data_IF_417860410596
#
_entry.id   IF_417860410596
#
_cell.length_a   1.000
_cell.length_b   1.000
_cell.length_c   1.000
_cell.angle_alpha   90.00
_cell.angle_beta   90.00
_cell.angle_gamma   90.00
#
_symmetry.space_group_name_H-M   'P 1'
#
loop_
_entity.id
_entity.type
_entity.pdbx_description
1 polymer ?
#
# COMPACT_ATOMS: atom_id res chain seq x y z
N UNK A 1 57.74 -36.24 12.21
CA UNK A 1 56.09 -35.19 11.88
C UNK A 1 55.54 -35.05 10.66
N UNK A 2 54.88 -35.71 10.24
CA UNK A 2 54.50 -35.69 8.67
C UNK A 2 53.45 -34.20 8.23
N UNK A 3 54.24 -33.61 7.16
CA UNK A 3 53.57 -31.68 7.54
C UNK A 3 51.73 -32.29 6.24
N UNK A 4 51.52 -33.41 6.13
CA UNK A 4 50.39 -33.45 5.31
C UNK A 4 49.28 -33.99 6.09
N UNK A 5 48.97 -34.30 7.74
CA UNK A 5 48.09 -34.77 7.68
C UNK A 5 47.23 -33.36 8.93
N UNK A 6 48.23 -31.75 8.47
CA UNK A 6 47.31 -30.92 8.81
C UNK A 6 46.56 -30.04 8.32
N UNK A 7 46.76 -30.30 6.73
CA UNK A 7 45.36 -29.60 6.13
C UNK A 7 44.07 -30.11 5.62
N UNK A 8 43.91 -31.67 6.06
CA UNK A 8 43.11 -32.40 5.98
C UNK A 8 41.95 -32.07 6.87
N UNK A 9 42.27 -31.34 7.90
CA UNK A 9 41.68 -31.60 9.76
C UNK A 9 40.84 -29.67 9.35
N UNK A 10 41.65 -28.98 8.62
CA UNK A 10 41.15 -27.53 8.17
C UNK A 10 40.58 -27.66 7.43
N UNK A 11 40.51 -28.07 6.14
CA UNK A 11 39.63 -28.66 4.93
C UNK A 11 37.83 -29.43 5.39
N UNK A 12 38.22 -30.02 6.43
CA UNK A 12 37.25 -30.78 6.95
C UNK A 12 36.12 -29.92 7.85
N UNK A 13 36.60 -29.27 8.68
CA UNK A 13 36.19 -28.17 9.72
C UNK A 13 35.31 -27.23 8.70
N UNK A 14 35.78 -26.40 7.55
CA UNK A 14 35.32 -25.22 6.84
C UNK A 14 34.03 -25.99 6.27
N UNK A 15 34.19 -27.01 5.41
CA UNK A 15 33.29 -28.14 5.05
C UNK A 15 31.95 -28.08 5.99
N UNK A 16 32.37 -28.14 7.29
CA UNK A 16 30.73 -28.24 8.30
C UNK A 16 30.50 -27.52 8.71
N UNK A 17 31.14 -26.18 8.88
CA UNK A 17 30.81 -24.61 9.50
C UNK A 17 29.66 -24.54 8.02
N UNK A 18 29.94 -24.52 6.83
CA UNK A 18 28.79 -24.00 5.66
C UNK A 18 27.78 -25.15 5.48
N UNK A 19 27.73 -26.23 6.55
CA UNK A 19 26.59 -26.94 6.34
C UNK A 19 25.67 -26.49 7.73
N UNK A 20 26.09 -26.04 8.45
CA UNK A 20 25.60 -25.32 9.48
C UNK A 20 24.87 -23.96 9.13
N UNK A 21 25.31 -23.21 8.63
CA UNK A 21 24.55 -22.21 8.11
C UNK A 21 23.41 -22.12 6.87
N UNK A 22 23.16 -23.56 6.10
CA UNK A 22 22.03 -23.83 5.60
C UNK A 22 21.01 -24.84 6.25
N UNK A 23 20.66 -25.01 7.59
CA UNK A 23 19.94 -25.41 8.30
C UNK A 23 19.48 -24.41 9.35
N UNK A 24 19.04 -23.25 9.61
CA UNK A 24 18.18 -22.78 9.91
C UNK A 24 17.07 -22.18 9.30
N UNK A 25 16.13 -22.91 8.46
CA UNK A 25 15.41 -22.68 7.97
C UNK A 25 13.88 -23.66 8.53
N UNK A 26 13.75 -23.49 9.62
CA UNK A 26 11.77 -24.26 9.89
C UNK A 26 11.64 -23.27 11.38
N UNK A 27 10.63 -22.80 11.13
CA UNK A 27 9.67 -22.27 12.22
C UNK A 27 8.27 -21.71 12.01
N UNK A 28 7.88 -21.85 10.73
CA UNK A 28 6.16 -21.09 11.00
C UNK A 28 5.42 -21.41 12.15
N UNK A 29 5.55 -20.71 13.09
CA UNK A 29 3.75 -20.82 13.99
C UNK A 29 2.78 -21.44 13.29
N UNK A 30 2.27 -22.81 13.58
CA UNK A 30 0.92 -23.33 13.44
C UNK A 30 -0.17 -22.16 13.69
N UNK A 31 -1.03 -22.17 12.95
CA UNK A 31 -2.34 -21.67 12.65
C UNK A 31 -2.67 -21.36 14.16
N UNK A 32 -3.20 -20.47 14.58
CA UNK A 32 -4.44 -20.12 15.57
C UNK A 32 -6.26 -20.34 15.06
N UNK A 33 -6.39 -21.48 15.51
CA UNK A 33 -7.75 -21.93 15.10
C UNK A 33 -8.70 -21.03 15.98
N UNK A 34 -9.06 -20.28 15.15
CA UNK A 34 -10.34 -19.15 15.69
C UNK A 34 -11.84 -19.89 15.83
N UNK A 35 -12.07 -20.26 16.92
CA UNK A 35 -13.45 -20.98 17.95
C UNK A 35 -14.02 -19.89 17.41
N UNK A 36 -15.33 -20.04 16.88
CA UNK A 36 -16.56 -19.44 17.10
C UNK A 36 -17.35 -20.01 16.36
N UNK A 37 -18.83 -19.78 17.08
CA UNK A 37 -19.39 -19.63 17.73
C UNK A 37 -20.50 -20.51 18.81
N UNK A 38 -20.32 -20.65 19.87
CA UNK A 38 -21.77 -21.42 20.34
C UNK A 38 -22.91 -20.20 20.65
N UNK A 39 -24.24 -20.67 19.89
CA UNK A 39 -25.05 -19.76 19.98
C UNK A 39 -26.55 -20.90 20.83
N UNK A 40 -26.98 -20.10 21.43
CA UNK A 40 -27.99 -21.46 22.11
C UNK A 40 -29.44 -21.51 21.69
N UNK A 41 -29.96 -22.67 21.33
CA UNK A 41 -31.58 -23.50 20.94
C UNK A 41 -32.20 -22.53 21.89
N UNK A 42 -33.02 -22.02 21.31
CA UNK A 42 -34.15 -21.15 21.44
C UNK A 42 -35.29 -21.62 21.02
N UNK A 43 -36.16 -21.79 21.78
CA UNK A 43 -37.59 -22.40 21.19
C UNK A 43 -38.53 -21.74 20.35
N UNK A 44 -39.09 -22.51 19.74
CA UNK A 44 -40.07 -22.15 18.85
C UNK A 44 -41.31 -22.01 19.33
N UNK A 45 -42.38 -20.92 19.40
CA UNK A 45 -43.58 -21.14 19.65
C UNK A 45 -44.82 -20.60 18.19
N UNK A 46 -44.94 -21.73 17.56
CA UNK A 46 -45.79 -21.70 16.43
C UNK A 46 -47.75 -20.30 17.00
N UNK A 47 -47.52 -20.22 15.85
CA UNK A 47 -49.77 -19.13 16.06
C UNK A 47 -48.96 -17.95 15.73
N UNK A 48 -49.30 -16.73 14.74
CA UNK A 48 -51.03 -16.41 14.55
C UNK A 48 -50.70 -15.82 13.13
N UNK A 49 -51.58 -16.28 12.21
CA UNK A 49 -52.26 -15.94 11.49
C UNK A 49 -51.77 -14.82 9.78
N UNK A 50 -51.51 -15.46 8.91
CA UNK A 50 -51.44 -14.50 7.75
C UNK A 50 -52.74 -13.33 7.32
N UNK A 51 -52.55 -12.23 7.76
CA UNK A 51 -53.04 -10.41 7.57
C UNK A 51 -52.95 -10.73 5.99
N UNK A 52 -53.36 -10.82 4.71
CA UNK A 52 -52.82 -10.28 3.71
C UNK A 52 -52.97 -8.63 3.62
N UNK A 53 -51.94 -8.39 3.79
CA UNK A 53 -51.23 -6.90 3.34
C UNK A 53 -50.75 -7.19 1.69
N UNK A 54 -51.96 -6.49 0.73
CA UNK A 54 -51.81 -6.13 -0.64
C UNK A 54 -50.45 -5.48 -0.69
N UNK A 55 -49.90 -6.16 -1.56
CA UNK A 55 -48.26 -5.84 -2.33
C UNK A 55 -49.14 -5.41 -3.67
N UNK A 56 -49.37 -3.83 -3.26
CA UNK A 56 -49.18 -3.14 -4.76
C UNK A 56 -47.81 -3.25 -5.42
N UNK A 57 -47.61 -3.80 -6.30
CA UNK A 57 -45.99 -3.52 -7.31
C UNK A 57 -45.75 -2.13 -7.18
N UNK A 58 -44.73 -1.54 -6.11
CA UNK A 58 -43.98 -0.27 -6.82
C UNK A 58 -43.19 -0.54 -8.31
N UNK A 59 -43.81 -0.33 -9.40
CA UNK A 59 -42.63 -0.26 -10.49
C UNK A 59 -42.08 0.35 -10.71
N UNK A 60 -40.51 0.49 -10.60
CA UNK A 60 -39.78 1.36 -10.52
C UNK A 60 -39.71 2.09 -11.24
N UNK A 61 -39.90 3.72 -10.93
CA UNK A 61 -40.02 4.60 -11.64
C UNK A 61 -39.25 4.98 -12.39
N UNK A 62 -38.69 4.14 -13.53
CA UNK A 62 -37.47 4.74 -14.92
C UNK A 62 -37.60 6.02 -14.72
N UNK A 63 -36.67 6.62 -13.51
CA UNK A 63 -35.84 8.63 -13.69
C UNK A 63 -35.40 8.23 -15.60
N UNK A 64 -36.34 8.54 -15.95
CA UNK A 64 -36.03 9.26 -17.76
C UNK A 64 -34.96 10.18 -17.56
N UNK A 65 -33.61 10.07 -16.68
CA UNK A 65 -32.61 11.43 -17.35
C UNK A 65 -32.51 11.29 -18.39
N UNK A 66 -32.93 12.54 -19.34
CA UNK A 66 -32.68 13.14 -20.29
C UNK A 66 -31.63 12.63 -21.02
N UNK A 67 -31.44 12.49 -22.24
CA UNK A 67 -29.96 11.96 -22.76
C UNK A 67 -29.00 12.80 -22.74
N UNK A 68 -28.15 13.38 -22.17
CA UNK A 68 -27.15 14.65 -22.11
C UNK A 68 -26.05 13.78 -22.69
N UNK A 69 -25.26 14.63 -23.31
CA UNK A 69 -24.13 14.98 -23.82
C UNK A 69 -22.78 14.42 -23.44
N UNK A 70 -22.34 13.52 -23.19
CA UNK A 70 -21.46 13.41 -22.35
C UNK A 70 -19.92 14.86 -22.19
N UNK A 71 -19.65 15.05 -21.19
CA UNK A 71 -18.48 15.97 -21.59
C UNK A 71 -16.94 15.15 -21.35
N UNK A 72 -16.35 15.26 -22.15
CA UNK A 72 -14.79 14.36 -22.02
C UNK A 72 -14.03 15.25 -20.89
N UNK A 73 -13.33 14.90 -20.43
CA UNK A 73 -12.39 15.16 -19.58
C UNK A 73 -10.65 14.66 -19.10
N UNK A 74 -10.20 15.29 -18.94
CA UNK A 74 -8.67 14.35 -18.74
C UNK A 74 -8.68 14.43 -17.20
N UNK A 75 -8.29 13.18 -16.64
CA UNK A 75 -7.94 13.22 -15.16
C UNK A 75 -6.56 12.86 -15.22
N UNK A 76 -5.61 13.57 -14.57
CA UNK A 76 -4.34 13.79 -13.87
C UNK A 76 -4.26 13.39 -12.48
N UNK A 77 -3.31 12.41 -12.66
CA UNK A 77 -2.68 11.80 -11.38
C UNK A 77 -1.75 11.89 -11.11
N UNK A 78 -1.12 13.25 -9.97
CA UNK A 78 0.68 12.71 -9.73
C UNK A 78 0.91 12.59 -8.48
N UNK A 79 2.11 11.86 -8.57
CA UNK A 79 2.52 11.63 -7.13
C UNK A 79 4.00 10.82 -6.91
N UNK A 80 4.83 11.36 -5.50
CA UNK A 80 5.78 10.64 -5.57
C UNK A 80 5.71 8.84 -5.27
N UNK A 81 7.20 8.77 -6.39
CA UNK A 81 7.07 7.46 -6.47
C UNK A 81 8.06 6.62 -4.99
N UNK A 82 8.83 7.81 -4.39
CA UNK A 82 9.76 7.38 -3.60
C UNK A 82 9.72 8.38 -2.19
N UNK A 83 9.67 8.42 -1.42
CA UNK A 83 10.05 9.39 -0.01
C UNK A 83 10.95 8.85 0.65
N UNK A 84 11.11 9.80 1.68
CA UNK A 84 11.92 9.18 3.33
C UNK A 84 11.25 9.59 4.60
N UNK A 85 11.41 8.24 4.93
CA UNK A 85 10.22 7.99 5.70
C UNK A 85 10.53 8.87 7.43
N UNK A 86 9.74 9.44 8.04
CA UNK A 86 9.67 9.88 9.37
C UNK A 86 10.33 11.29 9.08
N UNK A 87 10.93 11.85 8.19
CA UNK A 87 11.32 13.09 7.93
C UNK A 87 10.38 13.76 7.00
N UNK A 88 10.10 13.52 5.15
CA UNK A 88 9.46 14.38 4.68
C UNK A 88 7.97 14.47 4.39
N UNK A 89 7.82 15.48 4.20
CA UNK A 89 5.93 15.05 3.60
C UNK A 89 5.66 15.58 1.90
N UNK A 90 4.79 14.90 1.08
CA UNK A 90 4.90 15.34 -0.51
C UNK A 90 3.41 15.55 -0.24
N UNK A 91 3.09 15.55 -2.18
CA UNK A 91 1.86 15.79 -2.22
C UNK A 91 1.35 15.12 -3.70
N UNK A 92 0.31 14.31 -2.84
CA UNK A 92 -0.57 13.64 -4.43
C UNK A 92 -1.82 14.86 -4.42
N UNK A 93 -1.86 14.93 -6.10
CA UNK A 93 -2.74 15.85 -6.60
C UNK A 93 -3.23 15.20 -7.59
N UNK A 94 -4.42 15.16 -7.47
CA UNK A 94 -6.05 14.89 -8.66
C UNK A 94 -6.09 15.94 -9.21
N UNK A 95 -6.28 15.85 -11.04
CA UNK A 95 -6.60 17.39 -11.71
C UNK A 95 -7.37 16.92 -12.53
N UNK A 96 -8.81 17.45 -12.91
CA UNK A 96 -9.73 16.57 -13.57
C UNK A 96 -10.02 17.90 -14.45
N UNK A 97 -9.64 17.82 -15.68
CA UNK A 97 -9.52 19.14 -16.82
C UNK A 97 -10.51 19.06 -17.69
N UNK A 98 -10.96 19.84 -18.65
CA UNK A 98 -12.00 19.34 -19.56
C UNK A 98 -11.03 19.47 -21.07
N UNK A 99 -11.05 18.09 -21.72
CA UNK A 99 -10.29 17.61 -22.94
C UNK A 99 -11.23 17.41 -24.02
N UNK A 100 -11.76 18.06 -24.28
CA UNK A 100 -12.83 17.81 -25.98
C UNK A 100 -12.50 17.44 -27.02
N UNK A 101 -10.88 18.27 -27.19
CA UNK A 101 -10.30 17.54 -28.33
C UNK A 101 -9.30 16.69 -27.76
N UNK A 102 -9.41 15.99 -26.83
CA UNK A 102 -8.33 14.68 -26.65
C UNK A 102 -6.41 15.38 -26.70
N UNK A 103 -6.35 16.77 -26.80
CA UNK A 103 -5.31 17.31 -26.23
C UNK A 103 -4.22 17.71 -25.70
N UNK A 104 -4.66 17.06 -24.15
CA UNK A 104 -4.53 17.29 -22.83
C UNK A 104 -3.02 16.31 -22.92
N UNK A 105 -2.00 16.91 -22.63
CA UNK A 105 -0.93 15.59 -22.78
C UNK A 105 -0.79 15.77 -20.74
N UNK A 106 -1.31 14.91 -19.76
CA UNK A 106 -0.59 14.74 -18.18
C UNK A 106 1.07 15.13 -18.52
N UNK A 107 1.40 15.92 -17.59
CA UNK A 107 2.47 16.73 -17.73
C UNK A 107 3.03 16.95 -15.84
N UNK A 108 4.21 16.10 -15.41
CA UNK A 108 4.47 16.47 -14.21
C UNK A 108 5.06 18.02 -13.92
N UNK A 109 4.16 18.10 -12.50
CA UNK A 109 4.60 19.84 -12.26
C UNK A 109 5.61 19.67 -11.29
N UNK A 110 5.79 18.56 -10.24
CA UNK A 110 6.85 18.06 -9.58
C UNK A 110 7.99 17.34 -10.17
N UNK A 111 9.09 17.30 -9.62
CA UNK A 111 9.67 16.91 -10.91
C UNK A 111 10.11 15.13 -10.06
N UNK A 112 10.51 14.32 -11.02
CA UNK A 112 10.56 12.90 -10.53
C UNK A 112 9.33 12.39 -10.08
N UNK A 113 8.42 12.94 -9.50
CA UNK A 113 7.01 12.46 -9.27
C UNK A 113 6.79 11.21 -10.81
N UNK A 114 5.21 10.85 -10.53
CA UNK A 114 4.83 9.56 -11.58
C UNK A 114 3.35 10.23 -11.72
N UNK A 115 3.15 10.66 -13.33
CA UNK A 115 1.95 11.06 -13.79
C UNK A 115 1.04 9.37 -14.54
N UNK A 116 -0.15 10.25 -14.03
CA UNK A 116 -0.81 8.80 -14.98
C UNK A 116 -2.06 9.56 -15.42
N UNK A 117 -2.34 9.65 -16.61
CA UNK A 117 -3.52 10.29 -16.83
C UNK A 117 -4.65 9.26 -17.39
N UNK A 118 -5.92 9.52 -17.65
CA UNK A 118 -6.98 8.75 -17.91
C UNK A 118 -7.62 9.68 -18.73
N UNK A 119 -8.83 9.19 -19.59
CA UNK A 119 -9.80 9.85 -20.12
C UNK A 119 -11.09 9.57 -19.58
N UNK A 120 -11.85 10.25 -19.21
CA UNK A 120 -13.39 9.99 -18.59
C UNK A 120 -14.48 10.82 -19.15
N UNK A 121 -15.52 10.25 -19.51
CA UNK A 121 -16.92 10.76 -19.92
C UNK A 121 -17.69 11.09 -18.97
N UNK A 122 -18.00 12.88 -18.37
CA UNK A 122 -18.78 12.98 -17.60
C UNK A 122 -20.20 12.85 -17.63
N UNK A 123 -21.71 12.88 -17.59
CA UNK A 123 -23.00 13.46 -18.25
C UNK A 123 -23.02 14.76 -17.86
N UNK A 124 -23.51 15.82 -18.83
CA UNK A 124 -23.57 17.15 -19.07
C UNK A 124 -24.64 17.51 -18.80
N UNK A 125 -24.77 17.12 -17.54
CA UNK A 125 -26.24 17.59 -16.40
C UNK A 125 -25.89 19.05 -15.60
N UNK A 126 -25.41 19.99 -15.99
CA UNK A 126 -25.06 21.09 -15.30
C UNK A 126 -26.39 21.77 -15.53
N UNK A 127 -27.27 21.90 -16.52
CA UNK A 127 -28.29 22.59 -16.13
C UNK A 127 -29.37 22.43 -15.31
N UNK A 128 -29.63 20.93 -14.96
CA UNK A 128 -30.96 20.30 -14.14
C UNK A 128 -30.46 20.23 -12.66
N UNK A 129 -29.01 19.82 -12.71
CA UNK A 129 -28.28 19.36 -11.45
C UNK A 129 -26.99 20.32 -10.80
N UNK A 130 -26.45 20.30 -9.63
CA UNK A 130 -25.57 20.65 -8.96
C UNK A 130 -24.43 19.84 -8.95
N UNK A 131 -23.43 19.83 -9.88
CA UNK A 131 -22.31 18.97 -9.75
C UNK A 131 -21.14 19.33 -9.10
N UNK A 132 -20.70 18.13 -8.07
CA UNK A 132 -19.87 18.37 -7.15
C UNK A 132 -18.99 17.18 -7.12
N UNK A 133 -17.63 17.20 -7.59
CA UNK A 133 -16.77 16.43 -7.91
C UNK A 133 -16.19 15.85 -6.28
N UNK A 134 -16.07 15.12 -6.12
CA UNK A 134 -15.50 13.85 -4.25
C UNK A 134 -14.48 13.16 -4.97
N UNK A 135 -13.46 13.48 -4.02
CA UNK A 135 -12.37 13.15 -4.42
C UNK A 135 -11.91 12.24 -2.75
N UNK A 136 -11.08 11.16 -3.15
CA UNK A 136 -10.40 10.82 -1.61
C UNK A 136 -9.48 9.35 -2.15
N UNK A 137 -8.21 10.07 -1.08
CA UNK A 137 -6.87 9.00 -1.24
C UNK A 137 -7.19 7.85 0.46
N UNK A 138 -7.47 7.11 -0.06
CA UNK A 138 -6.87 5.59 0.80
C UNK A 138 -5.52 5.27 0.61
N UNK A 139 -4.74 5.21 1.34
CA UNK A 139 -3.41 5.18 1.45
C UNK A 139 -3.50 4.42 2.87
N UNK A 140 -3.16 2.98 2.77
CA UNK A 140 -2.68 2.36 4.55
C UNK A 140 -1.27 2.47 4.61
N UNK A 141 -1.08 2.98 6.13
CA UNK A 141 0.17 2.79 6.76
C UNK A 141 0.95 4.17 6.62
N UNK A 142 0.27 5.24 5.55
CA UNK A 142 0.93 6.67 6.02
C UNK A 142 -0.10 6.99 6.60
N UNK A 143 0.47 8.25 6.46
CA UNK A 143 -0.35 9.66 7.20
C UNK A 143 -0.99 10.33 6.38
N UNK A 144 -2.23 10.82 6.12
CA UNK A 144 -2.86 10.92 4.82
C UNK A 144 -3.74 12.53 5.17
N UNK A 145 -3.11 13.51 4.65
CA UNK A 145 -4.06 15.21 4.86
C UNK A 145 -4.48 15.14 3.82
N UNK A 146 -5.86 16.08 4.03
CA UNK A 146 -6.85 15.74 4.48
C UNK A 146 -7.12 13.83 4.48
N UNK A 147 -7.31 13.06 5.64
CA UNK A 147 -7.73 11.77 5.57
C UNK A 147 -9.21 11.28 4.98
N UNK A 148 -9.93 12.73 5.34
CA UNK A 148 -11.48 12.83 4.72
C UNK A 148 -11.61 13.20 2.97
N UNK A 149 -12.65 12.88 2.45
CA UNK A 149 -13.34 12.98 1.38
C UNK A 149 -13.16 14.64 0.75
N UNK A 150 -12.60 15.19 -0.02
CA UNK A 150 -12.54 16.17 -0.45
C UNK A 150 -13.49 17.21 -1.56
N UNK A 151 -13.91 17.77 -1.47
CA UNK A 151 -15.42 18.44 -2.35
C UNK A 151 -14.98 19.26 -2.95
N UNK A 152 -15.42 19.47 -4.24
CA UNK A 152 -14.74 20.81 -5.42
C UNK A 152 -16.21 20.99 -5.83
N UNK A 153 -16.91 21.97 -6.09
CA UNK A 153 -17.83 22.20 -7.44
C UNK A 153 -17.91 22.19 -8.50
N UNK A 154 -17.98 21.45 -9.50
CA UNK A 154 -17.55 20.77 -11.08
C UNK A 154 -18.77 22.14 -11.61
N UNK A 155 -18.16 23.12 -12.48
CA UNK A 155 -18.67 23.69 -12.82
C UNK A 155 -18.48 23.24 -15.22
N UNK A 156 -19.61 23.31 -15.94
CA UNK A 156 -19.04 23.10 -17.05
C UNK A 156 -18.19 23.79 -17.56
N UNK A 157 -17.35 23.00 -18.31
CA UNK A 157 -16.11 23.86 -18.65
C UNK A 157 -14.74 23.76 -17.87
N UNK A 158 -15.40 23.92 -16.49
CA UNK A 158 -14.41 24.10 -15.57
C UNK A 158 -13.22 22.96 -15.12
N UNK A 159 -11.97 23.28 -14.28
CA UNK A 159 -11.35 22.27 -14.01
C UNK A 159 -11.18 22.03 -12.26
N UNK A 160 -11.15 21.06 -11.57
CA UNK A 160 -11.04 20.83 -10.57
C UNK A 160 -9.97 20.42 -9.98
N UNK A 161 -9.23 20.44 -8.90
CA UNK A 161 -7.90 20.25 -8.65
C UNK A 161 -7.85 19.51 -7.06
N UNK A 162 -7.69 18.45 -6.30
CA UNK A 162 -7.45 17.98 -5.29
C UNK A 162 -5.86 17.27 -4.67
N UNK A 163 -6.34 17.95 -3.59
CA UNK A 163 -4.24 17.70 -2.96
C UNK A 163 -4.47 16.91 -1.98
N UNK A 164 -3.55 16.09 -1.67
CA UNK A 164 -3.29 15.52 -0.15
C UNK A 164 -1.77 15.70 0.38
N UNK A 165 -1.75 15.87 0.99
CA UNK A 165 -0.51 15.45 1.95
C UNK A 165 -0.07 14.57 2.50
N UNK A 166 0.55 13.58 2.13
CA UNK A 166 1.04 12.41 2.87
C UNK A 166 2.38 12.35 3.39
N UNK A 167 2.23 11.15 4.91
CA UNK A 167 3.68 11.49 4.98
C UNK A 167 3.93 9.85 5.49
N UNK A 168 5.28 9.23 5.37
CA UNK A 168 5.61 7.45 5.49
C UNK A 168 6.02 7.45 7.05
N UNK A 169 5.65 7.04 7.96
CA UNK A 169 6.32 6.78 9.64
C UNK A 169 7.24 5.75 9.54
N UNK A 170 7.01 4.61 8.78
CA UNK A 170 8.37 3.89 8.45
C UNK A 170 8.82 3.17 7.26
N UNK A 171 9.41 3.30 6.89
CA UNK A 171 10.11 2.29 5.54
C UNK A 171 9.70 1.36 4.95
N UNK A 172 9.10 1.38 3.59
CA UNK A 172 8.29 0.30 3.14
C UNK A 172 7.18 0.52 1.82
N UNK A 173 6.66 -0.26 1.22
CA UNK A 173 5.85 -0.18 -0.24
C UNK A 173 4.63 -0.04 0.50
N UNK A 174 4.04 1.15 0.37
CA UNK A 174 2.61 1.38 0.31
C UNK A 174 2.01 1.48 -0.60
N UNK A 175 0.53 0.95 -0.98
CA UNK A 175 -0.22 1.02 -2.07
C UNK A 175 -1.40 1.47 -1.68
N UNK A 176 -2.06 2.36 -2.58
CA UNK A 176 -3.46 3.24 -2.18
C UNK A 176 -4.42 2.90 -3.40
N UNK A 177 -5.31 3.93 -3.11
CA UNK A 177 -6.43 4.25 -3.80
C UNK A 177 -6.96 5.34 -4.41
N UNK A 178 -6.06 5.87 -5.22
CA UNK A 178 -7.39 7.42 -5.32
C UNK A 178 -8.74 7.26 -5.90
N UNK A 179 -9.74 7.89 -5.12
CA UNK A 179 -11.38 7.61 -5.86
C UNK A 179 -11.58 8.97 -6.14
N UNK A 180 -12.39 9.20 -7.30
CA UNK A 180 -12.96 10.40 -8.15
C UNK A 180 -14.29 9.58 -8.12
N UNK A 181 -15.87 10.27 -7.32
CA UNK A 181 -16.93 10.13 -7.59
C UNK A 181 -17.52 11.49 -8.09
N UNK A 182 -18.71 11.37 -8.64
CA UNK A 182 -19.55 12.65 -9.06
C UNK A 182 -20.61 12.63 -8.44
N UNK A 183 -20.86 13.19 -7.76
CA UNK A 183 -22.25 14.06 -6.99
C UNK A 183 -23.10 14.77 -7.82
N UNK A 184 -24.43 14.39 -8.06
CA UNK A 184 -25.05 15.27 -8.64
C UNK A 184 -26.33 15.72 -7.61
N UNK A 185 -26.78 16.88 -7.20
CA UNK A 185 -28.07 17.39 -6.74
C UNK A 185 -29.01 17.88 -7.20
N UNK A 186 -30.24 17.31 -7.85
CA UNK A 186 -31.28 17.89 -8.49
C UNK A 186 -31.59 19.50 -8.20
N UNK A 187 -31.66 20.25 -9.19
CA UNK A 187 -31.65 21.51 -8.63
C UNK A 187 -33.23 22.23 -8.12
N UNK A 188 -34.03 21.05 -8.74
CA UNK A 188 -35.69 20.80 -8.76
C UNK A 188 -35.97 20.23 -7.50
N UNK A 189 -35.51 19.16 -7.40
CA UNK A 189 -36.07 18.13 -5.83
C UNK A 189 -35.63 17.81 -5.10
N UNK A 190 -34.14 18.36 -5.38
CA UNK A 190 -32.71 17.84 -4.16
C UNK A 190 -32.10 17.00 -4.10
N UNK A 191 -33.06 15.89 -5.07
CA UNK A 191 -32.86 14.58 -5.06
C UNK A 191 -30.83 14.70 -5.51
N UNK A 192 -30.65 13.44 -5.13
CA UNK A 192 -28.72 13.42 -4.99
C UNK A 192 -28.70 11.79 -5.82
N UNK A 193 -27.71 11.84 -6.38
CA UNK A 193 -26.92 10.97 -7.28
C UNK A 193 -25.81 10.89 -6.70
N UNK A 194 -24.53 9.71 -6.80
CA UNK A 194 -23.85 9.41 -6.40
C UNK A 194 -23.10 8.41 -7.44
N UNK A 195 -22.02 8.88 -8.80
CA UNK A 195 -21.25 7.71 -9.06
C UNK A 195 -19.80 7.92 -8.82
N UNK A 196 -19.08 6.53 -8.89
CA UNK A 196 -17.79 6.20 -9.58
C UNK A 196 -17.31 6.93 -10.69
N UNK A 197 -16.38 7.26 -11.15
CA UNK A 197 -16.09 7.95 -12.31
C UNK A 197 -14.49 7.35 -12.62
N UNK A 198 -13.69 7.08 -11.26
CA UNK A 198 -12.45 6.68 -11.86
C UNK A 198 -11.83 6.18 -10.41
N UNK A 199 -10.68 4.98 -10.30
CA UNK A 199 -10.39 4.64 -8.89
C UNK A 199 -9.11 4.00 -9.72
N UNK A 200 -8.13 5.17 -9.28
CA UNK A 200 -6.12 4.84 -9.58
C UNK A 200 -5.57 4.19 -8.56
N UNK A 201 -5.34 3.19 -9.10
CA UNK A 201 -3.60 2.43 -7.95
C UNK A 201 -2.62 3.58 -7.91
N UNK A 202 -2.53 3.68 -6.67
CA UNK A 202 -0.75 4.35 -6.81
C UNK A 202 0.09 3.46 -5.23
N UNK A 203 1.27 3.31 -6.11
CA UNK A 203 2.64 2.93 -4.97
C UNK A 203 3.43 3.68 -4.92
N UNK A 204 3.78 3.68 -3.75
CA UNK A 204 4.96 4.62 -3.27
C UNK A 204 6.29 3.82 -2.14
N UNK A 205 7.08 3.89 -2.61
CA UNK A 205 8.29 3.51 -1.81
C UNK A 205 8.86 4.27 -0.78
N UNK A 206 8.66 4.05 0.64
CA UNK A 206 9.36 4.55 1.55
C UNK A 206 10.89 4.16 2.01
N UNK A 207 11.62 4.94 1.45
CA UNK A 207 13.09 4.46 1.76
C UNK A 207 13.89 5.41 3.31
N UNK A 208 15.03 4.54 3.84
CA UNK A 208 15.74 5.20 5.03
C UNK A 208 15.65 6.74 4.58
N UNK A 209 16.46 7.10 5.59
CA UNK A 209 17.30 7.84 5.46
C UNK A 209 18.73 8.58 4.31
N UNK A 210 18.98 7.48 4.01
CA UNK A 210 20.01 7.06 3.04
C UNK A 210 19.48 7.15 2.05
N UNK A 211 18.25 7.24 1.64
CA UNK A 211 17.49 6.66 0.46
C UNK A 211 17.61 5.12 0.27
N UNK A 212 17.80 4.22 0.80
CA UNK A 212 18.29 2.93 1.12
C UNK A 212 17.02 2.09 0.93
N UNK A 213 16.65 1.35 -0.16
CA UNK A 213 15.47 0.58 0.85
C UNK A 213 15.43 -0.99 1.12
N UNK A 214 14.56 -1.02 2.08
CA UNK A 214 14.82 -2.08 2.94
C UNK A 214 15.53 -3.56 3.00
N UNK A 215 14.91 -3.61 1.27
CA UNK A 215 15.89 -4.79 0.88
C UNK A 215 17.96 -4.90 0.75
N UNK A 216 17.93 -3.61 0.79
CA UNK A 216 19.46 -3.27 0.92
C UNK A 216 20.38 -2.81 2.05
N UNK A 217 19.15 -2.39 2.63
CA UNK A 217 19.57 -2.22 4.61
C UNK A 217 19.51 -3.35 5.18
N UNK A 218 18.80 -4.65 4.81
CA UNK A 218 18.57 -5.82 5.60
C UNK A 218 19.75 -6.76 4.81
N UNK A 219 20.21 -6.34 3.18
CA UNK A 219 21.02 -7.31 2.92
C UNK A 219 22.64 -7.11 3.30
N UNK A 220 22.75 -5.51 3.30
CA UNK A 220 24.20 -4.86 3.69
C UNK A 220 24.36 -5.07 5.72
N UNK A 221 23.05 -5.31 6.26
CA UNK A 221 23.50 -5.75 7.29
C UNK A 221 23.86 -7.25 7.39
N UNK A 222 23.17 -8.29 7.19
CA UNK A 222 23.97 -9.66 6.95
C UNK A 222 25.05 -9.68 6.17
N UNK A 223 25.60 -9.42 4.89
CA UNK A 223 27.03 -9.17 4.91
C UNK A 223 28.06 -8.74 5.69
N UNK A 224 27.75 -7.63 6.47
CA UNK A 224 28.47 -7.07 7.71
C UNK A 224 28.54 -7.92 8.60
N UNK A 225 27.40 -8.34 9.42
CA UNK A 225 27.72 -9.69 10.24
C UNK A 225 28.25 -11.07 9.52
N UNK A 226 28.92 -11.17 8.39
CA UNK A 226 29.20 -12.45 7.65
C UNK A 226 30.75 -11.86 7.93
N UNK A 227 30.77 -10.92 7.28
CA UNK A 227 32.40 -10.25 7.39
C UNK A 227 32.77 -9.98 8.69
N UNK A 228 31.78 -9.13 9.22
CA UNK A 228 32.57 -8.66 11.15
C UNK A 228 32.52 -10.21 11.80
N UNK A 229 32.09 -11.88 11.28
CA UNK A 229 31.62 -12.97 12.31
C UNK A 229 32.99 -13.27 11.78
N UNK A 230 34.01 -13.15 10.37
CA UNK A 230 34.77 -13.77 9.68
C UNK A 230 36.15 -13.20 10.49
N UNK A 231 35.81 -11.51 10.53
CA UNK A 231 36.87 -10.88 11.11
C UNK A 231 36.82 -11.08 12.79
N UNK A 232 35.40 -11.24 13.29
CA UNK A 232 35.05 -10.82 14.41
C UNK A 232 35.51 -12.40 15.29
N UNK A 233 35.80 -13.34 14.79
CA UNK A 233 35.22 -14.76 15.24
C UNK A 233 36.14 -15.87 13.73
N UNK A 234 37.75 -16.36 14.73
CA UNK A 234 37.80 -17.19 13.18
C UNK A 234 38.81 -18.52 14.24
N UNK A 235 38.91 -17.82 15.43
CA UNK A 235 40.08 -18.62 16.32
C UNK A 235 40.09 -19.06 18.02
N UNK A 236 39.50 -17.58 18.81
CA UNK A 236 39.76 -17.11 19.84
C UNK A 236 39.52 -18.17 20.66
N UNK A 237 38.64 -19.03 20.40
CA UNK A 237 38.67 -21.06 21.37
C UNK A 237 39.71 -21.47 21.67
N UNK A 238 40.29 -22.36 20.20
CA UNK A 238 40.88 -22.82 19.68
C UNK A 238 42.25 -22.29 20.34
N UNK A 239 42.51 -21.02 20.17
CA UNK A 239 43.93 -20.03 20.61
C UNK A 239 44.01 -20.66 22.37
N UNK A 240 43.08 -20.17 22.71
CA UNK A 240 43.07 -19.95 24.54
C UNK A 240 43.03 -21.37 25.04
N UNK A 241 42.48 -22.77 24.00
CA UNK A 241 42.78 -24.27 24.77
C UNK A 241 43.63 -24.55 24.50
N UNK A 242 44.37 -24.07 23.32
CA UNK A 242 45.55 -24.93 23.30
C UNK A 242 46.97 -24.31 23.87
N UNK A 243 46.51 -22.67 24.42
CA UNK A 243 48.05 -22.07 25.17
C UNK A 243 47.61 -22.85 26.83
N UNK A 244 46.73 -22.83 27.68
CA UNK A 244 46.36 -23.21 28.13
C UNK A 244 47.11 -24.73 29.00
N UNK A 245 46.98 -26.06 27.62
CA UNK A 245 47.20 -26.92 27.76
C UNK A 245 48.55 -27.04 27.92
N UNK A 246 49.85 -26.64 27.26
CA UNK A 246 50.59 -26.52 27.42
C UNK A 246 51.91 -26.25 28.95
N UNK A 247 51.24 -25.55 29.65
CA UNK A 247 52.07 -24.99 30.72
C UNK A 247 51.74 -25.95 31.75
N UNK A 248 50.63 -26.75 31.81
CA UNK A 248 50.65 -28.02 33.13
C UNK A 248 51.49 -29.10 32.60
N UNK A 249 52.22 -29.16 31.43
CA UNK A 249 53.26 -30.31 31.30
C UNK A 249 54.87 -30.01 31.48
N UNK A 250 55.07 -29.26 32.23
CA UNK A 250 56.38 -28.73 32.88
C UNK A 250 56.75 -28.73 34.49
N UNK A 251 55.92 -29.19 35.17
CA UNK A 251 56.17 -29.15 36.34
C UNK A 251 55.83 -30.84 36.87
N UNK A 252 57.03 -31.88 36.35
CA UNK A 252 57.20 -32.85 36.82
C UNK A 252 58.86 -33.33 36.32
#
# INVERSE_FOLDING_TARGET
MNPSTFLSRNAALFMLLTLMLAGLGCAMPAGVQQSAPAAPEEEVPSGIQPTQTTSQPSQPAESTVPPAIPETRRLTLEFPSKMRAGVESDVVRLTLEVDALGNITPTAQIEGNVVVGETIEIPDLYETHNVTAEARLDLAGMEVQPFESIYEPLKKGQSATFHWSIRPQETGLYRGTVWLHLNFVDKSTGETDRIAVSAQIIEIEAVDFFGLSVNVARTSGVVGSVIGGVIGFPFLEDILRFLFKRKSNKRR
#
